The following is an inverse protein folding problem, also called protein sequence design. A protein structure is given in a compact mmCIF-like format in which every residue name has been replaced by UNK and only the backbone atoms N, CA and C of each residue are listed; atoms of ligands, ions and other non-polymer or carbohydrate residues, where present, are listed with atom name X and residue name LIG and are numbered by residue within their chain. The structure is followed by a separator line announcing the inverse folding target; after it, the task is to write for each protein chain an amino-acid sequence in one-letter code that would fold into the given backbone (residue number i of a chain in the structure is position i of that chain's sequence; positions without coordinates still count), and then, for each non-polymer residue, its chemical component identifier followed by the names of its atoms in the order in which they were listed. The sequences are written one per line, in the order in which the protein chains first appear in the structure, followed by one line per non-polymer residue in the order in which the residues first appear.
data_IF_896360521676
#
_entry.id   IF_896360521676
#
_cell.length_a   1.000
_cell.length_b   1.000
_cell.length_c   1.000
_cell.angle_alpha   90.00
_cell.angle_beta   90.00
_cell.angle_gamma   90.00
#
_symmetry.space_group_name_H-M   'P 1'
#
loop_
_entity.id
_entity.type
_entity.pdbx_description
1 polymer ?
#
# COMPACT_ATOMS: atom_id res chain seq x y z
N UNK A 1 -7.78 25.01 -1.31
CA UNK A 1 -6.36 24.89 -1.56
C UNK A 1 -6.62 25.14 -3.33
N UNK A 2 -5.04 25.34 -3.15
CA UNK A 2 -4.48 24.92 -4.94
C UNK A 2 -3.38 24.06 -4.58
N UNK A 3 -3.31 23.39 -5.99
CA UNK A 3 -2.23 22.43 -6.14
C UNK A 3 -0.91 23.09 -6.50
N UNK A 4 0.10 22.61 -6.56
CA UNK A 4 1.38 22.99 -7.00
C UNK A 4 0.92 23.39 -8.45
N UNK A 5 0.84 22.20 -9.11
CA UNK A 5 0.34 22.40 -10.61
C UNK A 5 -1.44 23.32 -10.71
N UNK A 6 -1.11 24.19 -9.70
CA UNK A 6 -2.77 24.84 -10.02
C UNK A 6 -2.54 26.18 -11.49
N UNK A 7 -1.47 26.65 -11.58
CA UNK A 7 -1.37 27.65 -12.63
C UNK A 7 -1.05 26.76 -14.17
N UNK A 8 -0.48 25.77 -14.16
CA UNK A 8 -0.01 24.77 -15.48
C UNK A 8 -1.51 24.36 -16.17
N UNK A 9 -2.19 23.67 -14.97
CA UNK A 9 -3.23 22.80 -15.18
C UNK A 9 -4.55 24.05 -15.83
N UNK A 10 -4.67 25.00 -15.40
CA UNK A 10 -5.46 26.07 -15.48
C UNK A 10 -4.78 26.66 -17.30
N UNK A 11 -3.73 26.74 -17.18
CA UNK A 11 -3.24 27.34 -18.55
C UNK A 11 -3.39 26.15 -20.18
N UNK A 12 -3.01 24.57 -19.31
CA UNK A 12 -3.69 24.01 -20.29
C UNK A 12 -5.15 24.06 -20.62
N UNK A 13 -6.01 23.78 -19.37
CA UNK A 13 -7.42 23.67 -19.63
C UNK A 13 -7.74 24.58 -20.61
N UNK A 14 -7.29 25.86 -20.44
CA UNK A 14 -7.84 26.84 -21.64
C UNK A 14 -7.31 27.00 -22.85
N UNK A 15 -6.22 26.51 -22.80
CA UNK A 15 -5.46 25.70 -24.76
C UNK A 15 -6.54 24.90 -24.97
N UNK A 16 -6.63 23.61 -24.78
CA UNK A 16 -7.58 22.60 -24.76
C UNK A 16 -9.12 23.26 -25.25
N UNK A 17 -9.93 24.52 -24.62
CA UNK A 17 -10.60 24.49 -24.82
C UNK A 17 -10.63 25.28 -26.23
N UNK A 18 -9.91 26.30 -26.41
CA UNK A 18 -9.51 26.87 -27.53
C UNK A 18 -8.81 25.98 -28.83
N UNK A 19 -8.60 24.91 -28.69
CA UNK A 19 -7.99 23.86 -29.47
C UNK A 19 -9.33 22.65 -29.88
N UNK A 20 -10.81 23.07 -29.45
CA UNK A 20 -11.39 22.14 -30.02
C UNK A 20 -11.87 21.21 -28.66
N UNK A 21 -10.62 20.29 -27.61
CA UNK A 21 -10.75 19.41 -26.73
C UNK A 21 -12.47 19.22 -26.31
N UNK A 22 -12.84 18.23 -26.47
CA UNK A 22 -13.69 17.95 -25.18
C UNK A 22 -13.97 18.24 -23.97
N UNK A 23 -14.70 19.64 -23.96
CA UNK A 23 -14.53 20.24 -22.67
C UNK A 23 -14.97 19.40 -21.66
N UNK A 24 -16.13 18.13 -21.81
CA UNK A 24 -16.70 17.57 -20.49
C UNK A 24 -15.46 16.86 -19.74
N UNK A 25 -14.70 15.91 -21.01
CA UNK A 25 -13.72 15.60 -20.58
C UNK A 25 -12.82 16.11 -19.48
N UNK A 26 -12.37 17.13 -20.28
CA UNK A 26 -11.04 18.26 -19.42
C UNK A 26 -11.66 18.49 -18.05
N UNK A 27 -13.13 19.04 -18.37
CA UNK A 27 -13.43 19.03 -16.82
C UNK A 27 -13.88 18.21 -15.90
N UNK A 28 -13.89 16.67 -16.01
CA UNK A 28 -14.14 15.40 -15.52
C UNK A 28 -13.11 15.35 -14.67
N UNK A 29 -11.80 15.28 -15.62
CA UNK A 29 -10.25 14.72 -15.76
C UNK A 29 -10.04 16.12 -14.52
N UNK A 30 -9.99 17.40 -14.57
CA UNK A 30 -9.69 18.32 -13.73
C UNK A 30 -10.07 18.31 -12.24
N UNK A 31 -11.71 17.90 -12.26
CA UNK A 31 -12.11 17.33 -10.99
C UNK A 31 -11.34 16.07 -10.44
N UNK A 32 -11.18 15.30 -11.38
CA UNK A 32 -10.63 14.30 -10.58
C UNK A 32 -9.24 13.81 -9.83
N UNK A 33 -8.36 14.70 -10.89
CA UNK A 33 -7.08 15.67 -10.38
C UNK A 33 -7.14 15.98 -9.08
N UNK A 34 -7.99 17.29 -8.93
CA UNK A 34 -7.66 18.13 -7.92
C UNK A 34 -8.58 17.69 -6.47
N UNK A 35 -9.42 16.52 -6.92
CA UNK A 35 -9.81 15.93 -5.30
C UNK A 35 -8.48 14.37 -5.12
N UNK A 36 -7.84 14.00 -6.37
CA UNK A 36 -6.55 12.99 -5.76
C UNK A 36 -5.74 13.48 -5.13
N UNK A 37 -5.31 15.16 -5.79
CA UNK A 37 -3.88 15.39 -5.20
C UNK A 37 -4.24 15.92 -3.39
N UNK A 38 -5.68 16.58 -3.49
CA UNK A 38 -6.26 16.95 -1.62
C UNK A 38 -6.12 15.72 -1.29
N UNK A 39 -6.44 14.07 -1.54
CA UNK A 39 -5.94 13.40 -0.63
C UNK A 39 -4.41 12.63 -0.46
N UNK A 40 -3.94 12.51 -1.68
CA UNK A 40 -2.80 12.21 -1.96
C UNK A 40 -1.72 12.04 -0.86
N UNK A 41 -1.85 13.33 0.25
CA UNK A 41 -0.71 13.10 1.41
C UNK A 41 -1.16 11.96 2.38
N UNK A 42 -2.05 12.43 2.83
CA UNK A 42 -3.10 11.30 3.85
C UNK A 42 -2.86 10.00 3.44
N UNK A 43 -3.10 9.89 2.04
CA UNK A 43 -3.08 8.31 1.41
C UNK A 43 -1.81 7.93 1.41
N UNK A 44 -0.65 8.95 1.12
CA UNK A 44 0.67 8.21 1.37
C UNK A 44 1.17 8.41 2.62
N UNK A 45 0.78 9.03 3.66
CA UNK A 45 1.19 8.84 4.99
C UNK A 45 0.35 7.86 6.08
N UNK A 46 -0.80 7.56 5.53
CA UNK A 46 -1.53 6.15 5.80
C UNK A 46 -0.61 4.63 5.28
N UNK A 47 -0.38 4.66 3.87
CA UNK A 47 -0.02 3.87 3.04
C UNK A 47 1.68 3.01 3.73
N UNK A 48 2.48 4.53 3.84
CA UNK A 48 3.76 4.33 4.30
C UNK A 48 3.93 3.58 5.84
N UNK A 49 2.82 4.34 6.12
CA UNK A 49 2.91 4.29 7.92
C UNK A 49 2.65 2.34 8.51
N UNK A 50 1.52 2.33 7.90
CA UNK A 50 1.14 0.71 7.95
C UNK A 50 2.43 -0.02 7.05
N UNK A 51 2.59 0.26 5.83
CA UNK A 51 3.97 -0.44 5.42
C UNK A 51 5.42 -0.44 6.34
N UNK A 52 5.46 0.44 6.91
CA UNK A 52 6.66 0.51 8.05
C UNK A 52 6.33 -0.30 9.35
N UNK A 53 5.17 -0.21 9.85
CA UNK A 53 4.59 -1.50 11.00
C UNK A 53 4.69 -2.49 10.44
N UNK A 54 4.29 -2.78 9.16
CA UNK A 54 4.57 -4.30 8.32
C UNK A 54 5.83 -4.94 8.32
N UNK A 55 6.91 -4.08 8.33
CA UNK A 55 7.97 -4.26 8.05
C UNK A 55 8.54 -4.53 9.62
N UNK A 56 8.28 -3.59 10.52
CA UNK A 56 8.42 -3.88 12.18
C UNK A 56 8.41 -5.32 12.37
N UNK A 57 7.09 -5.69 12.17
CA UNK A 57 6.22 -6.98 12.16
C UNK A 57 7.05 -8.20 11.64
N UNK A 58 7.56 -7.88 10.59
CA UNK A 58 8.34 -9.20 9.67
C UNK A 58 9.45 -9.44 10.56
N UNK A 59 9.98 -8.16 10.97
CA UNK A 59 11.58 -8.05 12.01
C UNK A 59 11.17 -8.83 12.89
N UNK A 60 10.17 -8.62 13.70
CA UNK A 60 9.55 -9.26 15.07
C UNK A 60 9.85 -10.74 15.09
N UNK A 61 8.84 -10.74 13.91
CA UNK A 61 8.54 -12.69 13.56
C UNK A 61 9.97 -13.05 13.28
N UNK A 62 10.65 -12.86 12.35
CA UNK A 62 11.84 -13.21 12.42
C UNK A 62 12.87 -13.23 13.50
N UNK A 63 12.70 -12.67 14.46
CA UNK A 63 13.54 -12.68 15.30
C UNK A 63 12.65 -13.84 16.31
N UNK A 64 11.81 -13.38 16.40
CA UNK A 64 10.70 -14.56 17.33
C UNK A 64 11.07 -16.03 16.61
N UNK A 65 11.17 -16.54 15.55
CA UNK A 65 11.26 -17.40 14.93
C UNK A 65 12.84 -18.26 15.35
N UNK A 66 14.19 -16.77 15.21
CA UNK A 66 15.11 -17.48 15.65
C UNK A 66 15.17 -17.68 17.34
N UNK A 67 14.65 -17.27 17.92
CA UNK A 67 14.18 -17.55 19.26
C UNK A 67 13.69 -18.64 19.61
N UNK A 68 12.96 -19.50 18.93
CA UNK A 68 11.89 -20.79 19.10
C UNK A 68 12.80 -21.60 18.07
N UNK A 69 13.20 -21.41 17.65
CA UNK A 69 14.31 -22.45 16.74
C UNK A 69 15.33 -22.98 17.72
N UNK A 70 16.00 -21.99 18.36
CA UNK A 70 16.92 -22.03 19.50
C UNK A 70 17.12 -23.47 20.26
N UNK A 71 17.63 -24.23 20.36
CA UNK A 71 17.36 -25.34 21.11
C UNK A 71 18.29 -25.83 22.52
N UNK A 72 19.36 -24.21 22.91
CA UNK A 72 19.60 -24.21 24.35
C UNK A 72 18.12 -24.08 25.27
N UNK A 73 18.41 -24.36 26.36
CA UNK A 73 17.42 -24.28 27.27
C UNK A 73 17.36 -22.92 27.44
N UNK A 74 16.12 -22.52 28.48
CA UNK A 74 15.62 -21.36 28.44
C UNK A 74 16.13 -20.44 29.43
N UNK A 75 17.40 -19.50 29.32
CA UNK A 75 17.92 -18.48 29.93
C UNK A 75 17.42 -17.31 30.27
N UNK A 76 17.69 -16.62 31.35
CA UNK A 76 16.93 -15.22 31.60
C UNK A 76 17.12 -14.03 30.19
N UNK A 77 17.82 -14.31 29.58
CA UNK A 77 18.39 -13.59 28.41
C UNK A 77 17.26 -13.99 26.93
N UNK A 78 17.46 -15.13 26.95
CA UNK A 78 16.50 -15.72 25.76
C UNK A 78 14.60 -15.41 26.16
N UNK A 79 14.57 -15.73 27.74
CA UNK A 79 13.58 -15.21 27.70
C UNK A 79 12.96 -13.93 28.04
N UNK A 80 13.48 -12.74 28.30
CA UNK A 80 13.47 -11.34 28.10
C UNK A 80 13.17 -11.22 26.90
N UNK A 81 14.05 -12.09 25.81
CA UNK A 81 13.78 -11.67 24.64
C UNK A 81 12.97 -12.17 24.20
N UNK A 82 12.56 -13.07 23.86
CA UNK A 82 10.89 -13.84 23.72
C UNK A 82 9.88 -13.24 24.23
N UNK A 83 9.79 -12.38 25.65
CA UNK A 83 8.86 -11.70 26.12
C UNK A 83 8.38 -10.52 25.29
N UNK A 84 10.13 -9.66 25.12
CA UNK A 84 9.86 -8.37 24.07
C UNK A 84 9.19 -8.58 23.05
N UNK A 85 9.63 -9.55 22.19
CA UNK A 85 9.02 -9.69 21.00
C UNK A 85 7.51 -9.92 20.69
N UNK A 86 7.04 -10.71 21.68
CA UNK A 86 5.55 -11.29 21.73
C UNK A 86 5.06 -9.70 22.67
N UNK A 87 5.49 -8.87 22.85
CA UNK A 87 4.97 -7.89 23.44
C UNK A 87 4.70 -6.40 22.47
N UNK A 88 5.94 -6.66 21.63
CA UNK A 88 5.97 -5.55 20.52
C UNK A 88 5.29 -6.13 19.20
N UNK A 89 4.30 -7.50 19.17
CA UNK A 89 3.75 -8.20 18.30
C UNK A 89 2.54 -7.92 18.83
N UNK A 90 2.03 -8.03 19.98
CA UNK A 90 0.57 -6.88 20.56
C UNK A 90 0.68 -5.89 20.54
N UNK A 91 1.70 -4.92 20.53
CA UNK A 91 1.45 -3.59 20.37
C UNK A 91 1.01 -2.86 19.05
N UNK A 92 2.14 -3.71 17.89
CA UNK A 92 1.91 -3.72 16.82
C UNK A 92 0.67 -4.12 16.08
N UNK A 93 -0.30 -4.72 16.63
CA UNK A 93 -1.63 -5.20 16.49
C UNK A 93 -2.26 -4.18 15.61
N UNK A 94 -3.17 -4.34 14.84
CA UNK A 94 -4.24 -3.09 13.55
C UNK A 94 -3.65 -2.19 13.19
N UNK A 95 -1.74 -2.33 13.43
CA UNK A 95 -0.97 -1.05 13.18
C UNK A 95 -0.44 -0.91 11.58
N UNK A 96 -0.43 -2.05 11.25
CA UNK A 96 -0.32 -2.58 9.72
C UNK A 96 -1.34 -2.52 8.56
N UNK A 97 -3.03 -2.24 8.99
CA UNK A 97 -4.23 -2.12 8.18
C UNK A 97 -3.87 -1.10 7.13
N UNK A 98 -4.09 -1.25 6.44
CA UNK A 98 -4.57 -0.21 5.24
C UNK A 98 -5.15 -1.08 4.42
N UNK A 99 -6.28 -0.24 3.39
CA UNK A 99 -7.07 -0.63 2.12
C UNK A 99 -6.55 -0.95 0.89
N UNK A 100 -4.98 -0.45 0.96
CA UNK A 100 -4.38 -0.85 -0.27
C UNK A 100 -2.94 -1.64 0.11
N UNK A 101 -3.14 -2.13 1.39
CA UNK A 101 -1.84 -3.26 1.49
C UNK A 101 -2.81 -4.23 2.06
N UNK A 102 -3.05 -4.49 3.52
CA UNK A 102 -3.21 -5.65 4.19
C UNK A 102 -5.04 -5.01 4.78
N UNK A 103 -5.93 -5.23 4.02
CA UNK A 103 -7.44 -4.62 4.77
C UNK A 103 -7.98 -4.87 5.66
N UNK A 104 -9.36 -4.40 6.60
CA UNK A 104 -9.64 -5.07 7.95
C UNK A 104 -10.64 -6.37 7.08
N UNK A 105 -11.01 -6.54 6.06
CA UNK A 105 -11.50 -7.54 5.31
C UNK A 105 -10.42 -8.87 4.84
N UNK A 106 -9.26 -8.73 4.86
CA UNK A 106 -8.17 -9.67 4.55
C UNK A 106 -8.27 -10.38 6.25
N UNK A 107 -9.41 -11.23 6.32
CA UNK A 107 -9.50 -12.46 7.59
C UNK A 107 -8.13 -13.79 7.35
N UNK A 108 -7.74 -13.71 6.49
CA UNK A 108 -6.61 -14.80 6.32
C UNK A 108 -5.38 -14.30 7.66
N UNK A 109 -5.14 -13.15 6.83
CA UNK A 109 -3.48 -12.37 7.62
C UNK A 109 -4.40 -12.00 8.88
N UNK A 110 -5.73 -11.58 9.32
CA UNK A 110 -5.90 -11.21 10.60
C UNK A 110 -6.17 -12.51 11.56
N UNK A 111 -6.73 -13.30 10.78
CA UNK A 111 -6.91 -14.69 11.96
C UNK A 111 -4.99 -15.30 12.03
N UNK A 112 -4.38 -15.21 11.24
CA UNK A 112 -3.15 -15.61 11.16
C UNK A 112 -2.30 -15.14 12.31
N UNK A 113 -2.40 -13.62 12.58
CA UNK A 113 -1.66 -12.68 12.86
C UNK A 113 -2.35 -12.82 14.81
N UNK A 114 -3.69 -12.62 14.81
CA UNK A 114 -4.11 -12.85 16.23
C UNK A 114 -3.92 -14.49 16.83
N UNK A 115 -4.06 -15.68 15.76
CA UNK A 115 -3.78 -16.82 16.38
C UNK A 115 -2.29 -16.97 17.17
N UNK A 116 -1.05 -16.32 16.40
CA UNK A 116 -0.09 -16.45 16.44
C UNK A 116 0.03 -15.78 17.94
N UNK A 117 -0.21 -14.53 17.79
CA UNK A 117 0.24 -13.79 18.67
C UNK A 117 -0.26 -14.60 20.63
N UNK A 118 -1.32 -14.54 20.07
CA UNK A 118 -2.27 -15.64 21.47
C UNK A 118 -1.51 -16.54 21.90
N UNK A 119 -1.31 -17.38 20.82
CA UNK A 119 -0.23 -18.54 20.83
C UNK A 119 0.98 -18.52 21.69
N UNK A 120 1.78 -17.03 21.12
CA UNK A 120 2.95 -17.20 21.76
C UNK A 120 2.82 -16.31 23.26
N UNK A 121 1.68 -15.88 23.83
CA UNK A 121 1.48 -15.41 25.25
C UNK A 121 1.25 -16.64 25.89
N UNK A 122 0.20 -17.44 25.60
CA UNK A 122 0.09 -18.84 26.05
C UNK A 122 1.37 -19.51 26.18
N UNK A 123 1.89 -19.94 25.66
CA UNK A 123 3.84 -20.25 25.57
C UNK A 123 4.61 -19.49 26.18
N UNK A 124 3.82 -18.55 27.17
CA UNK A 124 5.17 -17.72 28.14
C UNK A 124 4.86 -18.53 29.48
N UNK A 125 3.42 -18.78 29.30
CA UNK A 125 2.92 -19.36 31.09
C UNK A 125 3.58 -20.67 31.52
N UNK A 126 4.44 -21.20 30.10
CA UNK A 126 5.32 -22.27 30.37
C UNK A 126 5.82 -23.00 29.63
N UNK A 127 6.98 -22.07 29.76
CA UNK A 127 8.24 -22.05 28.99
C UNK A 127 8.94 -22.77 29.18
N UNK A 128 9.18 -22.88 30.64
CA UNK A 128 10.17 -23.64 31.31
C UNK A 128 9.29 -25.48 31.87
N UNK A 129 8.02 -25.87 30.71
CA UNK A 129 7.77 -27.10 31.13
C UNK A 129 7.49 -28.08 29.87
N UNK A 130 8.68 -28.80 30.16
CA UNK A 130 9.18 -29.57 29.11
C UNK A 130 7.72 -31.03 28.57
N UNK A 131 7.20 -30.86 29.27
CA UNK A 131 5.71 -31.65 28.62
C UNK A 131 4.80 -31.14 27.96
N UNK A 132 5.29 -29.76 27.28
CA UNK A 132 4.61 -29.12 26.44
C UNK A 132 5.48 -28.54 24.91
N UNK A 133 6.04 -29.32 24.53
CA UNK A 133 7.13 -29.70 23.94
C UNK A 133 6.45 -29.18 22.50
N UNK A 134 5.06 -29.99 22.13
CA UNK A 134 3.86 -29.96 21.30
C UNK A 134 3.73 -28.13 21.12
N UNK A 135 3.47 -27.85 21.69
CA UNK A 135 2.76 -26.21 21.77
C UNK A 135 4.01 -25.41 21.34
N UNK A 136 4.84 -25.75 22.07
CA UNK A 136 6.17 -25.14 20.97
C UNK A 136 6.15 -25.36 19.85
N UNK A 137 6.27 -26.15 18.85
CA UNK A 137 6.53 -26.48 17.60
C UNK A 137 4.76 -26.28 17.08
N UNK A 138 3.92 -26.18 17.23
CA UNK A 138 2.94 -25.35 16.94
C UNK A 138 2.95 -24.12 16.76
N UNK A 139 3.83 -23.15 17.64
CA UNK A 139 3.73 -21.73 18.02
C UNK A 139 4.96 -21.53 16.48
N UNK A 140 6.40 -22.55 16.63
CA UNK A 140 6.97 -22.39 15.30
C UNK A 140 6.07 -22.06 14.21
N UNK A 141 5.24 -23.32 14.09
CA UNK A 141 4.34 -23.66 12.52
C UNK A 141 3.71 -22.34 12.58
N UNK A 142 3.13 -21.80 13.10
CA UNK A 142 2.47 -20.52 12.81
C UNK A 142 3.21 -19.25 12.94
N UNK A 143 4.11 -19.00 13.60
CA UNK A 143 5.24 -17.88 13.65
C UNK A 143 5.62 -17.84 11.96
N UNK A 144 6.42 -18.98 11.11
CA UNK A 144 6.43 -19.44 10.32
C UNK A 144 5.96 -19.07 9.15
N UNK A 145 4.05 -19.51 9.21
CA UNK A 145 3.44 -19.45 8.49
C UNK A 145 2.66 -17.66 8.29
N UNK A 146 2.89 -17.19 9.59
CA UNK A 146 2.36 -15.76 9.43
C UNK A 146 3.51 -14.96 8.87
N UNK A 147 4.56 -15.36 8.86
CA UNK A 147 6.41 -14.86 8.09
C UNK A 147 6.05 -14.71 6.93
N UNK A 148 5.81 -15.93 6.24
CA UNK A 148 5.39 -15.72 4.79
C UNK A 148 4.56 -14.98 4.71
N UNK A 149 2.61 -15.01 4.89
CA UNK A 149 2.28 -13.62 5.12
C UNK A 149 2.61 -12.55 5.06
N UNK A 150 3.24 -12.02 5.91
CA UNK A 150 3.65 -10.77 6.22
C UNK A 150 4.45 -10.55 5.10
N UNK A 151 5.90 -11.43 4.25
CA UNK A 151 6.60 -11.13 3.43
C UNK A 151 5.83 -10.93 1.93
N UNK A 152 4.95 -11.74 1.70
CA UNK A 152 3.83 -11.67 0.44
C UNK A 152 3.39 -10.08 0.44
N UNK A 153 3.16 -9.86 1.39
CA UNK A 153 2.36 -8.19 1.56
C UNK A 153 3.47 -7.42 1.20
N UNK A 154 4.67 -7.29 1.84
CA UNK A 154 5.72 -6.32 1.60
C UNK A 154 6.59 -6.29 0.44
N UNK A 155 5.43 -6.72 -0.91
CA UNK A 155 6.46 -6.28 -2.15
C UNK A 155 7.37 -5.16 -2.46
N UNK A 156 8.14 -5.38 -3.08
CA UNK A 156 8.93 -4.15 -3.03
C UNK A 156 9.08 -3.50 -4.74
N UNK A 157 7.84 -3.32 -4.91
CA UNK A 157 6.88 -1.94 -5.80
C UNK A 157 7.18 -0.95 -5.25
N UNK A 158 7.19 0.28 -6.05
CA UNK A 158 7.14 1.75 -5.52
C UNK A 158 5.68 2.19 -6.46
N UNK A 159 4.97 1.79 -5.17
CA UNK A 159 3.67 1.82 -5.44
C UNK A 159 3.26 3.79 -6.19
N UNK A 160 2.43 3.58 -6.65
CA UNK A 160 1.99 5.07 -7.29
C UNK A 160 1.21 5.59 -6.07
N UNK A 161 1.33 6.92 -5.90
CA UNK A 161 0.76 7.17 -4.52
C UNK A 161 -0.72 7.91 -5.35
N UNK A 162 -0.53 8.66 -6.04
CA UNK A 162 -1.30 9.09 -7.19
C UNK A 162 -2.48 8.72 -7.73
N UNK A 163 -2.07 7.16 -8.27
CA UNK A 163 -2.83 6.29 -8.96
C UNK A 163 -3.61 6.05 -7.65
N UNK A 164 -3.30 5.61 -6.38
CA UNK A 164 -3.96 4.62 -5.29
C UNK A 164 -4.77 6.53 -4.81
N UNK A 165 -4.33 7.45 -4.80
CA UNK A 165 -5.38 8.68 -4.39
C UNK A 165 -6.72 8.96 -5.32
N UNK A 166 -6.21 8.71 -6.51
CA UNK A 166 -7.52 8.40 -7.64
C UNK A 166 -8.23 7.25 -7.41
N UNK A 167 -7.73 6.26 -7.45
CA UNK A 167 -8.56 5.01 -7.12
C UNK A 167 -9.19 5.35 -6.01
N UNK A 168 -8.84 5.92 -5.01
CA UNK A 168 -9.45 5.95 -3.37
C UNK A 168 -10.41 6.78 -3.57
N UNK A 169 -10.47 7.72 -4.59
CA UNK A 169 -11.19 8.89 -4.24
C UNK A 169 -12.66 8.99 -5.52
N UNK A 170 -12.71 8.02 -6.45
CA UNK A 170 -12.89 7.63 -7.49
C UNK A 170 -13.70 6.60 -7.68
N UNK A 171 -13.35 5.61 -7.05
CA UNK A 171 -13.97 4.23 -6.95
C UNK A 171 -14.33 3.67 -6.03
N UNK A 172 -15.05 2.92 -5.51
CA UNK A 172 -15.41 1.79 -4.39
C UNK A 172 -13.95 0.85 -4.72
N UNK A 173 -13.18 1.06 -2.84
CA UNK A 173 -11.97 0.49 -2.09
C UNK A 173 -12.82 -0.85 -2.23
N UNK A 174 -13.89 -1.75 -2.02
CA UNK A 174 -15.08 -3.14 -2.33
C UNK A 174 -14.48 -3.53 -3.26
N UNK A 175 -13.86 -2.99 -4.69
CA UNK A 175 -13.92 -3.77 -5.65
C UNK A 175 -11.75 -4.18 -5.69
N UNK A 176 -11.68 -4.25 -4.81
CA UNK A 176 -10.21 -4.39 -4.01
C UNK A 176 -10.29 -6.05 -3.26
N UNK A 177 -11.69 -6.30 -2.79
CA UNK A 177 -11.51 -6.94 -1.81
C UNK A 177 -11.11 -8.30 -1.72
N UNK A 178 -10.48 -9.58 -1.17
CA UNK A 178 -10.04 -10.56 -1.51
C UNK A 178 -8.66 -10.67 -2.55
N UNK A 179 -8.35 -9.13 -2.79
CA UNK A 179 -7.32 -9.16 -3.88
C UNK A 179 -6.01 -9.28 -2.81
N UNK A 180 -4.68 -9.65 -3.59
CA UNK A 180 -3.39 -9.19 -2.93
C UNK A 180 -2.86 -8.33 -3.20
N UNK A 181 -2.25 -7.60 -2.22
CA UNK A 181 -1.23 -6.50 -2.70
C UNK A 181 -0.54 -6.24 -3.88
N UNK A 182 -0.50 -6.84 -4.90
CA UNK A 182 0.14 -7.15 -6.25
C UNK A 182 -1.00 -7.04 -7.02
N UNK A 183 -2.45 -7.92 -6.80
CA UNK A 183 -2.96 -7.53 -7.93
C UNK A 183 -4.22 -5.94 -7.10
N UNK A 184 -4.12 -5.68 -5.79
CA UNK A 184 -4.23 -4.52 -5.88
C UNK A 184 -3.72 -3.50 -6.44
N UNK A 185 -2.45 -3.30 -6.77
CA UNK A 185 -1.18 -2.46 -6.93
C UNK A 185 -1.86 -2.41 -9.40
N UNK A 186 -1.93 -3.99 -9.62
CA UNK A 186 -2.20 -3.95 -11.30
C UNK A 186 -3.34 -3.25 -11.45
N UNK A 187 -4.88 -3.94 -10.39
CA UNK A 187 -6.13 -3.03 -10.54
C UNK A 187 -5.80 -1.64 -10.31
N UNK A 188 -5.11 -0.95 -9.67
CA UNK A 188 -5.16 0.60 -9.67
C UNK A 188 -4.79 1.10 -10.67
N UNK A 189 -3.59 0.72 -11.15
CA UNK A 189 -2.51 0.86 -11.89
C UNK A 189 -3.42 1.02 -13.05
N UNK A 190 -4.16 -0.15 -13.45
CA UNK A 190 -5.13 -0.66 -14.66
C UNK A 190 -6.25 0.73 -14.92
N UNK A 191 -6.74 0.94 -13.60
CA UNK A 191 -7.81 1.83 -14.02
C UNK A 191 -7.20 3.48 -13.75
N UNK A 192 -6.59 3.49 -12.95
CA UNK A 192 -5.72 5.04 -13.44
C UNK A 192 -5.39 4.83 -15.13
N UNK A 193 -4.65 4.03 -15.33
CA UNK A 193 -4.10 4.12 -16.90
C UNK A 193 -5.41 4.38 -17.78
N UNK A 194 -6.49 3.69 -17.45
CA UNK A 194 -7.63 3.79 -18.92
C UNK A 194 -8.68 5.04 -18.45
N UNK A 195 -9.01 5.12 -17.25
CA UNK A 195 -9.97 6.33 -17.27
C UNK A 195 -9.33 7.34 -16.73
N UNK A 196 -8.18 7.75 -15.93
CA UNK A 196 -7.48 8.97 -16.41
C UNK A 196 -6.47 9.52 -16.82
N UNK A 197 -5.75 8.72 -17.31
CA UNK A 197 -4.31 9.31 -18.14
C UNK A 197 -4.69 8.75 -19.31
N UNK A 198 -5.29 8.08 -20.32
CA UNK A 198 -5.50 7.86 -21.36
C UNK A 198 -6.67 9.15 -22.15
N UNK A 199 -7.94 8.85 -21.90
CA UNK A 199 -8.50 10.46 -21.53
C UNK A 199 -7.90 11.57 -21.98
N UNK A 200 -7.59 11.72 -20.72
CA UNK A 200 -6.28 13.26 -20.92
C UNK A 200 -5.25 13.30 -21.59
N UNK A 201 -4.43 12.30 -22.05
CA UNK A 201 -4.00 12.20 -23.34
C UNK A 201 -4.17 12.66 -24.50
N UNK A 202 -5.24 12.09 -24.94
CA UNK A 202 -6.26 12.40 -26.48
C UNK A 202 -6.64 13.64 -26.21
N UNK A 203 -7.01 14.15 -25.07
CA UNK A 203 -7.20 15.39 -25.31
C UNK A 203 -6.40 16.31 -25.41
N UNK A 204 -5.14 16.21 -24.98
CA UNK A 204 -3.89 16.94 -24.87
C UNK A 204 -3.43 16.57 -26.22
N UNK A 205 -2.79 15.40 -26.86
CA UNK A 205 -2.82 15.78 -28.02
C UNK A 205 -3.20 16.10 -29.58
N UNK A 206 -4.47 15.82 -29.01
CA UNK A 206 -5.48 17.03 -29.58
C UNK A 206 -4.95 18.62 -29.86
N UNK A 207 -4.95 18.84 -28.77
CA UNK A 207 -4.33 21.10 -28.48
C UNK A 207 -2.99 20.58 -28.90
N UNK A 208 -1.81 19.57 -28.83
CA UNK A 208 -0.70 19.97 -29.32
C UNK A 208 -0.37 19.67 -30.83
N UNK A 209 -1.07 19.10 -31.62
CA UNK A 209 -1.18 19.02 -32.84
C UNK A 209 -1.94 20.10 -33.15
N UNK A 210 -2.77 21.04 -32.72
CA UNK A 210 -3.29 21.74 -33.19
C UNK A 210 -2.51 23.37 -33.36
N UNK A 211 -1.40 23.04 -32.27
CA UNK A 211 -0.68 23.99 -32.19
C UNK A 211 0.39 23.73 -32.56
N UNK A 212 0.98 22.92 -33.79
CA UNK A 212 2.21 22.59 -34.32
C UNK A 212 3.81 22.01 -33.22
N UNK A 213 3.09 21.70 -32.77
CA UNK A 213 3.91 20.81 -31.45
C UNK A 213 4.66 19.56 -32.39
N UNK A 214 5.53 19.00 -32.36
CA UNK A 214 6.72 18.22 -32.89
C UNK A 214 5.78 16.75 -32.47
N UNK A 215 6.13 16.83 -31.29
CA UNK A 215 5.53 15.46 -30.46
C UNK A 215 4.67 15.20 -29.58
N UNK A 216 3.11 15.41 -30.26
CA UNK A 216 2.51 15.84 -29.17
C UNK A 216 2.38 14.67 -28.30
N UNK A 217 2.15 13.72 -28.55
CA UNK A 217 2.33 12.27 -27.79
C UNK A 217 3.02 12.48 -26.83
N UNK A 218 4.32 12.58 -26.87
CA UNK A 218 5.78 12.48 -25.30
C UNK A 218 5.01 14.16 -25.07
N UNK A 219 5.00 15.19 -25.58
CA UNK A 219 4.40 16.30 -25.06
C UNK A 219 3.16 15.68 -24.32
N UNK A 220 2.15 15.09 -24.49
CA UNK A 220 0.91 15.09 -23.55
C UNK A 220 1.30 14.22 -22.33
N UNK A 221 2.26 13.15 -22.62
CA UNK A 221 2.90 12.21 -21.50
C UNK A 221 3.64 13.07 -20.30
N UNK A 222 4.45 13.88 -20.82
CA UNK A 222 5.13 14.92 -19.87
C UNK A 222 4.58 15.47 -19.09
N UNK A 223 3.36 15.97 -19.98
CA UNK A 223 2.85 16.90 -19.26
C UNK A 223 1.96 16.01 -18.04
N UNK A 224 1.51 14.95 -18.03
CA UNK A 224 0.52 13.71 -17.20
C UNK A 224 1.82 13.79 -15.64
N UNK A 225 2.93 13.42 -16.22
CA UNK A 225 4.13 12.52 -15.22
C UNK A 225 4.44 13.55 -14.50
N UNK A 226 4.04 15.09 -14.80
CA UNK A 226 4.86 15.87 -14.15
C UNK A 226 3.90 16.40 -13.39
N UNK A 227 2.31 16.45 -13.68
CA UNK A 227 1.35 16.71 -13.02
C UNK A 227 1.20 15.80 -11.79
N UNK A 228 1.01 14.63 -12.00
CA UNK A 228 0.78 13.50 -11.43
C UNK A 228 2.41 13.09 -10.01
N UNK A 229 3.18 13.76 -10.27
CA UNK A 229 4.46 13.07 -9.63
C UNK A 229 4.68 11.54 -10.39
N UNK A 230 4.06 11.15 -11.48
CA UNK A 230 4.95 9.82 -11.90
C UNK A 230 6.05 9.64 -12.43
N UNK A 231 6.52 8.54 -11.72
CA UNK A 231 8.32 8.58 -11.82
C UNK A 231 9.14 9.50 -11.28
N UNK A 232 9.24 9.85 -10.04
CA UNK A 232 9.90 10.40 -8.90
C UNK A 232 9.74 9.24 -8.42
#
# INVERSE_FOLDING_TARGET
MRTKYSKEIKDIKKAMFSSGCDKSVVKTWVKAYEKSMKAKDEIAESYSQAKVNLRKIEENLRQLDNVLSDRREWDPVKERQYINLITMLRVLQDSYKNEFLISDEDSNYQLSYSTTVDLAFKYNDFLHDKRRQDESTILKSEVENLLVLTRQNLVEDSVNMFALSYYAQCKSINNLQGMSVKEKDEQVMNVYKNEFEQPMIEQLVKMYTARGESNPYQSANEFINMVTDYGK
#
